data_IF_243169688680
#
_entry.id   IF_243169688680
#
_cell.length_a   1.000
_cell.length_b   1.000
_cell.length_c   1.000
_cell.angle_alpha   90.00
_cell.angle_beta   90.00
_cell.angle_gamma   90.00
#
_symmetry.space_group_name_H-M   'P 1'
#
loop_
_entity.id
_entity.type
_entity.pdbx_description
1 polymer ?
#
# COMPACT_ATOMS: atom_id res chain seq x y z
N UNK A 1 21.91 10.48 -23.04
CA UNK A 1 20.71 9.16 -23.64
C UNK A 1 19.77 9.58 -22.46
N UNK A 2 18.68 10.25 -22.03
CA UNK A 2 17.64 10.62 -20.98
C UNK A 2 16.70 9.57 -21.39
N UNK A 3 15.95 8.59 -20.72
CA UNK A 3 14.97 8.12 -20.50
C UNK A 3 14.03 8.82 -20.17
N UNK A 4 13.53 9.31 -21.24
CA UNK A 4 11.63 10.27 -20.63
C UNK A 4 11.48 8.94 -20.56
N UNK A 5 11.06 8.72 -19.25
CA UNK A 5 9.62 8.06 -19.30
C UNK A 5 8.60 8.80 -18.88
N UNK A 6 7.39 8.52 -19.61
CA UNK A 6 6.30 9.11 -20.13
C UNK A 6 5.62 9.45 -18.72
N UNK A 7 5.65 10.30 -18.45
CA UNK A 7 4.28 10.79 -17.39
C UNK A 7 3.37 10.89 -17.49
N UNK A 8 2.62 9.21 -17.46
CA UNK A 8 1.28 8.70 -18.14
C UNK A 8 0.62 9.74 -16.69
N UNK A 9 0.04 10.66 -16.56
CA UNK A 9 -1.02 11.18 -15.54
C UNK A 9 -2.28 10.45 -15.05
N UNK A 10 -2.03 9.08 -14.08
CA UNK A 10 -2.95 8.64 -14.17
C UNK A 10 -3.89 9.38 -13.57
N UNK A 11 -4.98 8.70 -14.53
CA UNK A 11 -6.31 8.83 -13.94
C UNK A 11 -6.99 8.61 -13.11
N UNK A 12 -6.53 7.21 -12.45
CA UNK A 12 -7.31 6.42 -11.41
C UNK A 12 -6.99 6.67 -9.87
N UNK A 13 -5.35 7.76 -9.78
CA UNK A 13 -5.27 7.83 -8.57
C UNK A 13 -4.21 9.39 -8.88
N UNK A 14 -4.51 10.17 -7.91
CA UNK A 14 -4.01 11.32 -8.03
C UNK A 14 -3.57 11.75 -6.67
N UNK A 15 -2.39 11.35 -6.42
CA UNK A 15 -1.28 11.69 -4.74
C UNK A 15 -0.07 11.96 -4.80
N UNK A 16 0.86 11.73 -3.97
CA UNK A 16 1.86 12.17 -3.40
C UNK A 16 2.00 10.75 -2.84
N UNK A 17 2.90 10.03 -3.00
CA UNK A 17 3.00 8.64 -2.03
C UNK A 17 4.25 8.21 -1.99
N UNK A 18 4.99 7.56 -0.74
CA UNK A 18 6.13 7.09 -0.01
C UNK A 18 5.56 6.10 0.41
N UNK A 19 6.88 5.12 0.63
CA UNK A 19 6.53 3.94 1.19
C UNK A 19 7.15 3.52 2.45
N UNK A 20 7.19 2.93 3.31
CA UNK A 20 8.16 3.04 4.30
C UNK A 20 8.78 1.63 5.16
N UNK A 21 9.40 0.81 5.65
CA UNK A 21 9.54 0.02 6.78
C UNK A 21 10.24 0.38 7.63
N UNK A 22 10.26 -0.41 8.84
CA UNK A 22 10.84 -0.50 9.80
C UNK A 22 11.94 -0.35 10.64
N UNK A 23 12.88 -0.50 9.16
CA UNK A 23 14.24 -0.51 8.93
C UNK A 23 14.29 1.11 8.44
N UNK A 24 13.58 1.66 7.76
CA UNK A 24 13.80 3.32 7.19
C UNK A 24 13.28 3.81 7.93
N UNK A 25 12.30 3.84 8.83
CA UNK A 25 11.29 4.48 9.97
C UNK A 25 10.96 3.59 11.71
N UNK A 26 11.80 3.73 12.50
CA UNK A 26 11.67 3.05 13.51
C UNK A 26 10.43 2.94 14.02
N UNK A 27 9.69 4.27 13.69
CA UNK A 27 8.07 4.42 14.27
C UNK A 27 7.44 3.52 13.56
N UNK A 28 7.29 2.77 12.77
CA UNK A 28 6.56 2.01 11.71
C UNK A 28 6.69 0.52 12.39
N UNK A 29 7.44 -0.06 13.19
CA UNK A 29 7.67 -1.11 13.98
C UNK A 29 6.70 -0.75 15.13
N UNK A 30 6.58 0.07 15.87
CA UNK A 30 5.56 0.66 16.90
C UNK A 30 4.26 0.86 16.43
N UNK A 31 4.26 1.10 15.02
CA UNK A 31 2.69 0.94 14.44
C UNK A 31 2.20 -0.19 14.33
N UNK A 32 2.97 -1.26 14.02
CA UNK A 32 3.06 -2.56 13.56
C UNK A 32 1.98 -2.88 14.61
N UNK A 33 3.14 -3.14 15.77
CA UNK A 33 2.51 -4.06 17.26
C UNK A 33 1.09 -2.74 17.15
N UNK A 34 1.50 -1.95 17.38
CA UNK A 34 -0.39 -1.57 17.51
C UNK A 34 -1.58 -2.14 16.52
N UNK A 35 -1.35 -2.34 15.32
CA UNK A 35 -2.08 -3.10 14.14
C UNK A 35 -2.72 -4.27 14.85
N UNK A 36 -1.28 -5.13 15.06
CA UNK A 36 -1.88 -6.28 15.46
C UNK A 36 -2.49 -6.46 16.99
N UNK A 37 -2.50 -5.61 17.49
CA UNK A 37 -2.84 -5.58 18.94
C UNK A 37 -4.70 -5.14 18.68
N UNK A 38 -4.52 -4.38 17.99
CA UNK A 38 -6.07 -4.11 17.44
C UNK A 38 -7.07 -5.22 16.74
N UNK A 39 -6.17 -5.70 15.64
CA UNK A 39 -6.59 -6.52 14.36
C UNK A 39 -6.76 -7.91 14.97
N UNK A 40 -5.85 -8.45 15.36
CA UNK A 40 -5.76 -9.77 15.59
C UNK A 40 -4.37 -10.54 14.41
N UNK A 41 -4.24 -9.59 13.54
CA UNK A 41 -3.68 -9.91 12.14
C UNK A 41 -2.35 -9.48 12.49
N UNK A 42 -1.46 -10.48 11.86
CA UNK A 42 0.20 -10.20 11.61
C UNK A 42 0.74 -9.27 10.62
N UNK A 43 1.40 -8.43 10.75
CA UNK A 43 1.63 -7.66 10.19
C UNK A 43 3.59 -7.41 9.95
N UNK A 44 4.24 -8.72 9.63
CA UNK A 44 5.47 -9.19 9.73
C UNK A 44 6.01 -8.99 8.85
N UNK A 45 6.62 -8.37 8.06
CA UNK A 45 7.03 -8.17 6.58
C UNK A 45 8.27 -9.26 6.64
N UNK A 46 8.84 -9.29 7.35
CA UNK A 46 9.79 -10.46 7.53
C UNK A 46 8.86 -11.97 7.00
N UNK A 47 7.93 -12.00 7.55
CA UNK A 47 7.33 -13.36 7.31
C UNK A 47 6.15 -13.27 6.07
N UNK A 48 5.96 -11.85 5.30
CA UNK A 48 5.98 -11.77 3.97
C UNK A 48 3.97 -11.50 4.17
N UNK A 49 3.66 -11.51 6.00
CA UNK A 49 2.72 -11.16 6.28
C UNK A 49 1.64 -10.26 5.90
N UNK A 50 2.45 -8.88 5.58
CA UNK A 50 2.04 -7.52 5.23
C UNK A 50 3.29 -6.80 3.48
N UNK A 51 2.67 -5.76 3.38
CA UNK A 51 3.43 -4.86 2.19
C UNK A 51 3.76 -3.91 3.10
N UNK A 52 4.73 -2.80 2.35
CA UNK A 52 5.03 -1.46 3.07
C UNK A 52 4.11 -0.93 3.43
N UNK A 53 4.39 0.26 4.00
CA UNK A 53 3.77 0.87 5.06
C UNK A 53 3.44 2.42 3.68
N UNK A 54 2.07 2.43 2.98
CA UNK A 54 1.96 3.52 1.92
C UNK A 54 1.94 4.97 3.01
N UNK A 55 2.03 5.70 2.61
CA UNK A 55 1.81 7.12 3.17
C UNK A 55 1.43 7.60 1.96
N UNK A 56 -0.01 7.96 1.33
CA UNK A 56 -0.67 8.86 0.19
C UNK A 56 -0.92 10.33 0.79
N UNK A 57 -0.10 11.51 0.13
CA UNK A 57 -0.85 12.47 0.37
C UNK A 57 -1.87 13.03 -1.28
N UNK A 58 -2.85 13.55 -0.79
CA UNK A 58 -4.03 13.50 -1.32
C UNK A 58 -4.27 15.22 -1.57
N UNK A 59 -3.78 16.13 -2.14
CA UNK A 59 -3.88 17.41 -2.15
C UNK A 59 -4.64 18.00 -2.87
N UNK A 60 -5.50 19.01 -3.25
CA UNK A 60 -6.53 19.73 -3.77
C UNK A 60 -6.84 19.31 -5.28
N UNK A 61 -7.82 18.58 -5.62
CA UNK A 61 -8.35 17.76 -6.19
C UNK A 61 -7.45 16.07 -6.39
N UNK A 62 -6.86 16.01 -5.65
CA UNK A 62 -6.48 14.75 -5.16
C UNK A 62 -7.61 13.56 -5.24
N UNK A 63 -7.37 11.96 -5.83
CA UNK A 63 -8.39 11.45 -5.46
C UNK A 63 -7.76 10.13 -5.82
N UNK A 64 -8.65 8.73 -5.88
CA UNK A 64 -8.12 7.25 -6.02
C UNK A 64 -10.18 6.84 -6.41
N UNK A 65 -10.19 6.48 -8.10
CA UNK A 65 -11.49 6.36 -7.99
C UNK A 65 -11.60 5.47 -6.99
N UNK A 66 -12.74 4.87 -7.35
CA UNK A 66 -13.67 3.31 -6.55
C UNK A 66 -12.80 2.38 -7.53
N UNK A 67 -12.16 1.21 -6.56
CA UNK A 67 -11.43 0.27 -6.78
C UNK A 67 -11.41 -0.94 -5.67
N UNK A 68 -10.97 -2.00 -6.00
CA UNK A 68 -10.67 -3.61 -5.18
C UNK A 68 -9.03 -3.24 -5.00
N UNK A 69 -8.60 -3.77 -3.96
CA UNK A 69 -7.49 -3.52 -3.19
C UNK A 69 -6.87 -5.31 -3.58
N UNK A 70 -7.88 -6.13 -3.28
CA UNK A 70 -6.76 -7.03 -4.51
C UNK A 70 -6.10 -6.88 -5.34
N UNK A 71 -5.20 -7.56 -5.13
CA UNK A 71 -4.11 -8.19 -6.72
C UNK A 71 -4.08 -9.22 -7.34
N UNK A 72 -4.74 -10.29 -6.69
CA UNK A 72 -4.66 -11.71 -7.54
C UNK A 72 -5.85 -12.05 -8.04
N UNK A 73 -6.82 -11.95 -7.55
CA UNK A 73 -8.04 -12.42 -7.71
C UNK A 73 -8.96 -11.96 -9.23
N UNK A 74 -8.65 -11.12 -9.64
CA UNK A 74 -9.17 -10.66 -11.05
C UNK A 74 -8.36 -10.72 -12.32
N UNK A 75 -6.76 -11.36 -11.97
CA UNK A 75 -6.06 -11.12 -12.93
C UNK A 75 -6.06 -12.58 -13.92
N UNK A 76 -6.26 -12.43 -14.94
CA UNK A 76 -6.15 -13.86 -15.61
C UNK A 76 -4.62 -14.68 -15.72
N UNK A 77 -4.74 -15.98 -15.56
CA UNK A 77 -3.97 -16.68 -15.07
C UNK A 77 -2.67 -16.70 -15.96
N UNK A 78 -2.68 -16.25 -16.87
CA UNK A 78 -1.48 -15.52 -17.99
C UNK A 78 -0.90 -14.11 -17.31
N UNK A 79 -1.75 -13.13 -16.23
CA UNK A 79 -1.02 -12.41 -15.92
C UNK A 79 -0.61 -12.89 -14.40
N UNK A 80 -0.85 -14.03 -13.86
CA UNK A 80 -0.33 -13.82 -12.75
C UNK A 80 1.26 -14.75 -12.54
N UNK A 81 1.83 -14.78 -13.67
CA UNK A 81 3.60 -14.86 -13.71
C UNK A 81 3.94 -14.05 -13.40
N UNK A 82 3.59 -12.60 -13.40
CA UNK A 82 4.66 -11.62 -13.33
C UNK A 82 4.19 -11.04 -11.95
N UNK A 83 3.72 -11.67 -10.99
CA UNK A 83 3.25 -11.20 -9.32
C UNK A 83 5.08 -11.65 -9.18
N UNK A 84 5.27 -11.28 -8.40
CA UNK A 84 6.77 -11.57 -7.51
C UNK A 84 6.65 -13.04 -6.78
N UNK A 85 7.55 -13.69 -7.19
CA UNK A 85 7.55 -14.95 -6.26
C UNK A 85 6.77 -15.15 -4.53
N UNK A 86 7.28 -13.83 -4.21
CA UNK A 86 6.80 -13.13 -2.58
C UNK A 86 5.44 -12.97 -2.56
N UNK A 87 5.03 -12.61 -3.27
CA UNK A 87 3.60 -12.17 -3.59
C UNK A 87 2.65 -13.32 -3.77
N UNK A 88 3.11 -14.26 -4.65
CA UNK A 88 2.45 -15.61 -4.96
C UNK A 88 1.96 -16.37 -3.21
N UNK A 89 3.27 -16.45 -2.57
CA UNK A 89 3.42 -16.96 -1.36
C UNK A 89 2.20 -16.36 -0.22
N UNK A 90 2.40 -15.21 -0.47
CA UNK A 90 1.82 -14.43 0.76
C UNK A 90 0.39 -14.54 0.43
N UNK A 91 -0.31 -15.13 -0.89
CA UNK A 91 -1.28 -14.72 -0.92
C UNK A 91 -2.10 -13.62 -1.40
N UNK A 92 -3.20 -13.31 -2.04
CA UNK A 92 -4.05 -11.41 -1.51
C UNK A 92 -4.23 -10.76 -0.87
N UNK A 93 -4.44 -9.85 -1.10
CA UNK A 93 -4.76 -8.94 0.08
C UNK A 93 -5.78 -9.58 1.19
N UNK A 94 -6.01 -9.52 2.03
CA UNK A 94 -6.80 -10.02 2.83
C UNK A 94 -7.52 -8.71 3.56
N UNK A 95 -6.66 -7.86 4.35
CA UNK A 95 -7.16 -6.71 4.86
C UNK A 95 -6.13 -5.38 4.50
N UNK A 96 -7.29 -4.57 5.02
CA UNK A 96 -6.24 -2.96 4.39
C UNK A 96 -6.87 -2.31 5.68
N UNK A 97 -5.81 -1.78 6.35
CA UNK A 97 -5.67 -0.96 7.74
C UNK A 97 -5.21 0.37 7.22
N UNK A 98 -6.57 1.95 7.62
CA UNK A 98 -6.15 2.89 6.81
C UNK A 98 -6.30 3.60 8.39
N UNK A 99 -5.11 4.75 7.89
CA UNK A 99 -5.38 5.99 8.97
C UNK A 99 -5.46 7.29 8.17
N UNK A 100 -6.77 8.28 8.63
CA UNK A 100 -6.79 9.25 7.64
C UNK A 100 -6.44 10.51 9.14
N UNK A 101 -5.28 11.28 8.56
CA UNK A 101 -4.71 12.23 8.69
C UNK A 101 -4.70 13.69 8.09
N UNK A 102 -6.05 14.63 8.20
CA UNK A 102 -6.40 15.82 7.95
C UNK A 102 -5.69 16.99 8.44
N UNK A 103 -4.57 17.23 7.71
CA UNK A 103 -4.29 19.03 8.01
C UNK A 103 -5.06 19.89 7.27
N UNK A 104 -5.20 21.13 7.01
CA UNK A 104 -5.59 22.42 6.60
C UNK A 104 -5.46 21.94 4.70
N UNK A 105 -6.35 21.56 4.13
CA UNK A 105 -6.25 21.35 2.71
C UNK A 105 -5.46 20.19 2.29
N UNK A 106 -4.94 19.64 3.02
CA UNK A 106 -4.30 18.05 3.11
C UNK A 106 -4.95 16.77 3.44
N UNK A 107 -5.28 16.26 2.73
CA UNK A 107 -5.44 14.71 3.53
C UNK A 107 -4.67 13.41 3.05
N UNK A 108 -3.70 13.20 4.68
CA UNK A 108 -2.71 12.12 4.48
C UNK A 108 -3.50 10.61 4.93
N UNK A 109 -3.24 9.76 3.94
CA UNK A 109 -3.49 8.26 4.14
C UNK A 109 -2.91 7.70 4.15
N UNK A 110 -2.61 7.10 5.65
CA UNK A 110 -1.70 5.65 5.54
C UNK A 110 -2.20 3.98 5.82
N UNK A 111 -1.71 4.00 4.74
CA UNK A 111 -2.47 2.31 4.60
C UNK A 111 -1.12 1.08 4.25
N UNK A 112 -2.15 0.42 5.57
CA UNK A 112 -1.32 -1.25 5.56
C UNK A 112 -2.15 -2.13 5.06
N UNK A 113 -1.29 -2.49 3.69
CA UNK A 113 -2.09 -4.14 3.28
C UNK A 113 -1.43 -5.17 4.13
N UNK A 114 -2.59 -6.00 4.66
CA UNK A 114 -2.59 -7.70 5.37
C UNK A 114 -2.56 -9.09 4.27
N UNK A 115 -1.71 -9.56 3.83
CA UNK A 115 -2.15 -10.61 2.87
C UNK A 115 -2.37 -12.15 3.66
#
# INVERSE_FOLDING_TARGET
>A
MTDEKDNEISTVRVSQTAWFTEATEPLIGRLNRRIEAITGLSVNMNKSDCELVQIANYGIGGHYVPHYDYLIKDKPESQRTNISEKDQYAGDRMATFMFYVCIINYLIVFSRFVS
#
